data_IF_932935838118
#
_entry.id   IF_932935838118
#
_cell.length_a   1.000
_cell.length_b   1.000
_cell.length_c   1.000
_cell.angle_alpha   90.00
_cell.angle_beta   90.00
_cell.angle_gamma   90.00
#
_symmetry.space_group_name_H-M   'P 1'
#
loop_
_entity.id
_entity.type
_entity.pdbx_description
1 polymer ?
#
# COMPACT_ATOMS: atom_id res chain seq x y z
N UNK A 1 -41.09 -14.34 38.13
CA UNK A 1 -40.15 -13.51 38.15
C UNK A 1 -38.77 -13.99 37.54
N UNK A 2 -38.56 -12.97 36.39
CA UNK A 2 -37.07 -12.72 35.53
C UNK A 2 -36.06 -12.36 36.76
N UNK A 3 -35.03 -13.33 36.94
CA UNK A 3 -33.67 -12.46 38.10
C UNK A 3 -33.43 -12.04 36.99
N UNK A 4 -33.78 -10.78 37.29
CA UNK A 4 -32.81 -9.06 36.83
C UNK A 4 -31.40 -9.63 36.83
N UNK A 5 -30.46 -9.17 35.53
CA UNK A 5 -29.35 -8.88 36.18
C UNK A 5 -28.65 -7.78 37.27
N UNK A 6 -27.60 -8.10 37.73
CA UNK A 6 -27.50 -7.27 38.88
C UNK A 6 -26.20 -5.88 38.25
N UNK A 7 -26.67 -5.08 38.92
CA UNK A 7 -25.75 -3.79 38.58
C UNK A 7 -24.37 -4.31 39.12
N UNK A 8 -24.23 -5.30 40.01
CA UNK A 8 -22.43 -5.67 40.45
C UNK A 8 -21.82 -6.11 39.42
N UNK A 9 -22.34 -7.61 38.97
CA UNK A 9 -22.79 -8.02 37.81
C UNK A 9 -21.92 -7.08 36.81
N UNK A 10 -22.71 -5.98 36.14
CA UNK A 10 -22.29 -5.14 35.01
C UNK A 10 -21.45 -4.47 34.98
N UNK A 11 -20.90 -3.64 36.64
CA UNK A 11 -19.54 -3.41 36.54
C UNK A 11 -18.11 -3.91 36.45
N UNK A 12 -18.32 -5.80 37.19
CA UNK A 12 -17.43 -6.06 36.65
C UNK A 12 -16.99 -6.72 35.34
N UNK A 13 -18.16 -6.51 34.63
CA UNK A 13 -18.25 -6.60 32.97
C UNK A 13 -17.39 -5.81 32.39
N UNK A 14 -17.82 -4.34 32.59
CA UNK A 14 -16.76 -3.65 32.14
C UNK A 14 -15.29 -3.21 32.48
N UNK A 15 -15.52 -3.84 33.77
CA UNK A 15 -14.15 -3.69 34.20
C UNK A 15 -13.17 -5.01 33.42
N UNK A 16 -13.44 -5.53 33.44
CA UNK A 16 -12.62 -6.90 32.66
C UNK A 16 -12.24 -6.33 31.19
N UNK A 17 -13.34 -5.84 30.58
CA UNK A 17 -13.29 -5.57 29.22
C UNK A 17 -12.42 -4.51 29.31
N UNK A 18 -12.30 -3.47 30.39
CA UNK A 18 -11.80 -2.05 30.13
C UNK A 18 -10.05 -2.72 30.16
N UNK A 19 -9.77 -3.65 31.42
CA UNK A 19 -8.77 -4.22 30.81
C UNK A 19 -8.38 -4.87 29.86
N UNK A 20 -9.04 -5.89 29.16
CA UNK A 20 -8.29 -6.74 28.25
C UNK A 20 -8.39 -5.66 26.69
N UNK A 21 -9.31 -4.56 27.03
CA UNK A 21 -8.86 -3.62 25.79
C UNK A 21 -7.88 -2.85 26.00
N UNK A 22 -7.12 -2.31 26.88
CA UNK A 22 -5.89 -1.67 27.15
C UNK A 22 -4.71 -2.15 27.22
N UNK A 23 -4.81 -3.47 26.77
CA UNK A 23 -3.64 -4.68 26.46
C UNK A 23 -3.46 -5.03 24.63
N UNK A 24 -4.89 -5.22 24.20
CA UNK A 24 -5.03 -5.60 23.06
C UNK A 24 -4.82 -4.27 22.11
N UNK A 25 -5.07 -3.05 22.45
CA UNK A 25 -5.28 -1.82 21.41
C UNK A 25 -3.80 -1.62 20.95
N UNK A 26 -2.28 -1.71 21.82
CA UNK A 26 -1.39 -1.40 21.47
C UNK A 26 -0.74 -2.42 20.45
N UNK A 27 -1.19 -3.65 20.26
CA UNK A 27 -0.45 -4.98 20.14
C UNK A 27 -1.23 -4.68 18.89
N UNK A 28 -2.90 -4.21 18.59
CA UNK A 28 -3.54 -4.57 17.18
C UNK A 28 -2.81 -3.08 16.50
N UNK A 29 -2.88 -2.00 16.75
CA UNK A 29 -2.32 -0.86 16.37
C UNK A 29 -0.94 -1.48 15.58
N UNK A 30 0.25 -2.14 16.44
CA UNK A 30 1.52 -2.26 16.06
C UNK A 30 0.97 -3.65 14.33
N UNK A 31 0.17 -4.56 14.56
CA UNK A 31 -0.24 -4.89 13.70
C UNK A 31 -0.82 -4.62 12.47
N UNK A 32 -1.76 -3.93 12.81
CA UNK A 32 -2.32 -3.23 11.40
C UNK A 32 -1.30 -1.96 10.53
N UNK A 33 0.09 -1.93 11.24
CA UNK A 33 0.96 -0.61 10.71
C UNK A 33 1.90 -2.06 9.94
N UNK A 34 1.74 -3.36 10.31
CA UNK A 34 2.78 -4.52 9.66
C UNK A 34 2.17 -4.78 8.24
N UNK A 35 0.97 -4.64 8.96
CA UNK A 35 0.05 -5.15 7.36
C UNK A 35 -0.24 -4.39 6.44
N UNK A 36 -0.34 -3.14 6.81
CA UNK A 36 -0.23 -1.83 5.93
C UNK A 36 1.57 -1.66 4.94
N UNK A 37 2.33 -1.75 5.93
CA UNK A 37 3.56 -1.98 4.89
C UNK A 37 4.11 -3.13 4.11
N UNK A 38 3.40 -4.03 4.37
CA UNK A 38 3.29 -5.23 3.89
C UNK A 38 2.56 -5.88 2.79
N UNK A 39 1.46 -4.74 2.56
CA UNK A 39 0.23 -4.68 1.60
C UNK A 39 1.09 -3.50 0.58
N UNK A 40 1.42 -2.49 1.40
CA UNK A 40 2.02 -1.47 0.03
C UNK A 40 3.15 -2.03 -0.76
N UNK A 41 4.39 -2.89 0.12
CA UNK A 41 5.56 -3.47 -0.54
C UNK A 41 4.77 -4.49 -1.71
N UNK A 42 4.00 -5.07 -1.23
CA UNK A 42 3.40 -6.52 -2.21
C UNK A 42 2.66 -5.93 -3.50
N UNK A 43 2.18 -4.94 -3.74
CA UNK A 43 0.76 -4.01 -4.19
C UNK A 43 1.81 -3.16 -5.14
N UNK A 44 3.19 -2.91 -4.91
CA UNK A 44 3.87 -2.11 -5.25
C UNK A 44 4.42 -3.16 -6.63
N UNK A 45 5.38 -4.14 -5.66
CA UNK A 45 5.87 -5.49 -7.18
C UNK A 45 4.83 -5.78 -7.91
N UNK A 46 4.23 -6.17 -7.11
CA UNK A 46 2.85 -7.01 -7.71
C UNK A 46 2.17 -6.27 -9.08
N UNK A 47 1.94 -5.10 -8.29
CA UNK A 47 1.41 -4.32 -9.45
C UNK A 47 2.51 -3.54 -11.05
N UNK A 48 3.47 -3.69 -10.08
CA UNK A 48 4.91 -3.26 -11.68
C UNK A 48 4.66 -4.52 -12.38
N UNK A 49 5.02 -5.56 -11.51
CA UNK A 49 4.87 -6.93 -12.78
C UNK A 49 3.52 -7.12 -13.47
N UNK A 50 2.36 -7.13 -13.01
CA UNK A 50 0.84 -7.06 -13.79
C UNK A 50 1.02 -5.68 -14.82
N UNK A 51 1.53 -4.53 -14.85
CA UNK A 51 1.33 -3.12 -15.61
C UNK A 51 2.31 -3.95 -17.26
N UNK A 52 3.32 -4.98 -16.95
CA UNK A 52 4.36 -5.06 -17.70
C UNK A 52 3.74 -6.06 -18.52
N UNK A 53 3.02 -7.03 -17.98
CA UNK A 53 2.31 -8.54 -18.68
C UNK A 53 1.15 -7.48 -19.13
N UNK A 54 0.43 -6.79 -19.03
CA UNK A 54 -0.65 -6.40 -19.62
C UNK A 54 -0.16 -5.05 -21.04
N UNK A 55 0.72 -4.28 -20.74
CA UNK A 55 1.88 -3.45 -21.51
C UNK A 55 2.28 -4.10 -22.45
N UNK A 56 3.15 -5.35 -22.70
CA UNK A 56 3.14 -6.38 -24.16
C UNK A 56 2.22 -6.61 -24.79
N UNK A 57 0.81 -7.35 -24.14
CA UNK A 57 -0.34 -7.58 -24.40
C UNK A 57 -1.26 -6.55 -25.38
N UNK A 58 -1.06 -5.22 -24.72
CA UNK A 58 -1.66 -3.94 -25.71
C UNK A 58 -1.22 -3.81 -26.52
N UNK A 59 0.60 -3.56 -26.60
CA UNK A 59 1.92 -2.95 -27.52
C UNK A 59 2.04 -3.92 -28.38
N UNK A 60 2.14 -5.00 -28.08
CA UNK A 60 2.82 -6.05 -29.27
C UNK A 60 1.57 -6.66 -29.78
N UNK A 61 0.53 -7.39 -29.18
CA UNK A 61 -0.36 -8.03 -29.65
C UNK A 61 -1.58 -7.27 -30.11
N UNK A 62 -2.00 -6.57 -29.55
CA UNK A 62 -3.01 -5.39 -30.49
C UNK A 62 -2.76 -4.34 -30.92
N UNK A 63 -1.70 -3.98 -31.05
CA UNK A 63 -0.67 -2.90 -32.01
C UNK A 63 -1.07 -1.34 -31.23
N UNK A 64 -1.74 -1.53 -29.90
CA UNK A 64 -2.32 -0.09 -29.80
C UNK A 64 -0.91 0.57 -28.33
N UNK A 65 -0.41 1.63 -28.92
CA UNK A 65 0.15 2.02 -27.80
C UNK A 65 -0.37 3.75 -27.04
N UNK A 66 -1.61 3.73 -27.31
CA UNK A 66 -2.74 4.74 -26.59
C UNK A 66 -2.75 4.36 -25.64
N UNK A 67 -2.84 3.47 -24.39
CA UNK A 67 -3.33 3.12 -23.41
C UNK A 67 -2.90 4.16 -21.74
N UNK A 68 -3.39 3.86 -20.83
CA UNK A 68 -2.75 4.80 -19.81
C UNK A 68 -2.77 3.33 -19.01
N UNK A 69 -2.19 3.49 -17.65
CA UNK A 69 -1.76 2.27 -16.60
C UNK A 69 -2.91 2.11 -15.77
N UNK A 70 -3.58 3.19 -15.74
CA UNK A 70 -5.26 3.03 -14.81
C UNK A 70 -5.85 2.01 -15.92
N UNK A 71 -6.03 1.93 -17.21
CA UNK A 71 -6.60 0.85 -17.99
C UNK A 71 -6.34 -0.31 -17.85
N UNK A 72 -4.97 -0.52 -17.61
CA UNK A 72 -4.74 -1.86 -17.45
C UNK A 72 -4.18 -2.79 -16.10
N UNK A 73 -4.61 -1.58 -15.64
CA UNK A 73 -3.94 -2.09 -13.85
C UNK A 73 -4.52 -1.14 -13.08
N UNK A 74 -5.71 -1.68 -11.98
CA UNK A 74 -6.21 -0.77 -11.47
C UNK A 74 -5.82 -1.41 -9.99
N UNK A 75 -5.20 -0.23 -9.13
CA UNK A 75 -4.87 -0.57 -7.63
C UNK A 75 -6.11 0.22 -6.80
N UNK A 76 -6.71 -0.43 -6.33
CA UNK A 76 -7.74 0.37 -5.06
C UNK A 76 -6.96 -0.30 -3.58
N UNK A 77 -7.71 0.73 -3.11
CA UNK A 77 -7.09 0.64 -1.56
C UNK A 77 -6.41 2.09 -1.30
N UNK A 78 -6.40 2.34 -0.12
CA UNK A 78 -6.25 3.26 1.23
C UNK A 78 -4.69 3.67 0.86
N UNK A 79 -4.63 5.30 0.33
CA UNK A 79 -3.07 6.28 0.34
C UNK A 79 -3.00 5.49 -1.54
N UNK A 80 -3.22 4.64 -2.35
CA UNK A 80 -3.01 5.07 -3.71
C UNK A 80 -3.99 5.75 -4.10
N UNK A 81 -3.28 6.52 -5.30
CA UNK A 81 -3.84 7.71 -6.18
C UNK A 81 -2.99 7.53 -7.55
N UNK A 82 -4.28 7.34 -8.56
CA UNK A 82 -3.72 7.37 -9.83
C UNK A 82 -3.26 8.71 -10.44
N UNK A 83 -2.45 9.05 -11.22
CA UNK A 83 -2.09 10.39 -11.84
C UNK A 83 -1.64 10.20 -13.38
N UNK A 84 -2.75 11.05 -13.95
CA UNK A 84 -2.10 10.94 -15.78
C UNK A 84 -1.28 11.60 -15.65
N UNK A 85 -0.01 10.87 -16.77
CA UNK A 85 1.09 11.88 -16.93
C UNK A 85 1.09 11.31 -18.64
N UNK A 86 2.09 12.15 -19.17
CA UNK A 86 2.30 12.11 -20.59
C UNK A 86 2.50 10.99 -21.64
N UNK A 87 3.30 9.85 -20.47
CA UNK A 87 3.50 8.44 -20.50
C UNK A 87 2.95 7.12 -20.17
N UNK A 88 1.29 7.67 -20.36
CA UNK A 88 0.90 6.21 -19.38
C UNK A 88 0.23 6.61 -18.00
N UNK A 89 0.73 7.68 -17.47
CA UNK A 89 0.91 7.68 -15.59
C UNK A 89 1.13 6.97 -14.98
N UNK A 90 1.04 7.20 -13.33
CA UNK A 90 1.47 6.59 -12.32
C UNK A 90 0.47 6.34 -11.29
N UNK A 91 0.60 5.21 -10.57
CA UNK A 91 0.51 5.03 -9.12
C UNK A 91 1.34 5.54 -8.23
N UNK A 92 0.98 6.66 -7.26
CA UNK A 92 1.40 6.56 -6.17
C UNK A 92 1.10 6.58 -5.02
N UNK A 93 1.65 6.03 -3.75
CA UNK A 93 1.06 5.73 -2.67
C UNK A 93 1.87 7.16 -1.67
N UNK A 94 0.70 7.85 -1.13
CA UNK A 94 1.17 8.89 0.23
C UNK A 94 0.78 8.31 1.63
N UNK A 95 1.31 8.74 2.44
CA UNK A 95 1.72 8.30 3.61
C UNK A 95 0.20 8.76 4.29
N UNK A 96 -1.02 8.16 4.80
CA UNK A 96 -2.33 9.07 5.27
C UNK A 96 -1.76 9.81 6.26
N UNK A 97 -0.81 10.13 6.85
CA UNK A 97 -0.41 10.51 8.08
C UNK A 97 0.36 11.86 7.77
N UNK A 98 1.27 11.98 6.72
CA UNK A 98 1.88 12.65 5.97
C UNK A 98 1.76 13.42 4.46
N UNK A 99 2.58 13.53 4.25
CA UNK A 99 2.56 14.21 2.40
C UNK A 99 3.42 13.84 1.81
N UNK A 100 4.54 12.45 2.52
CA UNK A 100 5.45 11.83 1.65
C UNK A 100 5.15 10.89 0.67
N UNK A 101 5.21 10.83 -0.36
CA UNK A 101 5.49 9.90 -1.45
C UNK A 101 6.28 8.44 -1.49
N UNK A 102 5.77 7.56 -0.78
CA UNK A 102 6.32 6.71 -0.09
C UNK A 102 5.90 5.32 -1.33
N UNK A 103 5.55 5.44 -2.27
CA UNK A 103 5.87 4.10 -3.44
C UNK A 103 5.12 4.67 -4.36
N UNK A 104 5.67 4.25 -5.87
CA UNK A 104 5.45 4.89 -6.98
C UNK A 104 5.29 3.76 -7.98
N UNK A 105 4.65 3.48 -9.10
CA UNK A 105 4.53 2.70 -10.33
C UNK A 105 4.15 3.67 -11.40
N UNK A 106 5.03 3.30 -11.73
CA UNK A 106 5.40 4.49 -13.35
C UNK A 106 5.37 3.52 -14.93
N UNK A 107 4.34 3.33 -15.31
CA UNK A 107 5.01 3.26 -16.64
C UNK A 107 4.99 4.44 -17.76
N UNK A 108 6.07 3.52 -18.35
CA UNK A 108 6.12 4.49 -19.63
C UNK A 108 6.27 3.17 -21.19
N UNK A 109 4.91 4.14 -21.65
CA UNK A 109 4.91 3.19 -23.27
C UNK A 109 6.35 3.47 -24.34
N UNK A 110 6.72 5.02 -24.67
CA UNK A 110 7.96 5.43 -25.05
C UNK A 110 8.74 4.51 -24.93
N UNK A 111 9.38 4.43 -23.73
CA UNK A 111 10.51 3.71 -23.37
C UNK A 111 10.55 1.95 -23.11
N UNK A 112 8.95 1.64 -22.99
CA UNK A 112 8.83 0.26 -23.02
C UNK A 112 9.13 -0.06 -21.24
N UNK A 113 9.07 0.59 -20.43
CA UNK A 113 9.59 0.22 -18.90
C UNK A 113 8.59 0.42 -17.87
N UNK A 114 8.71 -0.22 -16.77
CA UNK A 114 7.80 0.12 -15.76
C UNK A 114 9.29 0.41 -14.65
N UNK A 115 8.57 1.59 -14.10
CA UNK A 115 9.32 2.08 -12.86
C UNK A 115 9.08 1.73 -11.83
N UNK A 116 9.06 1.38 -10.51
CA UNK A 116 8.73 1.39 -9.21
C UNK A 116 9.60 1.70 -8.40
N UNK A 117 9.38 1.58 -7.00
CA UNK A 117 9.74 2.08 -5.80
C UNK A 117 9.22 2.11 -4.84
N UNK A 118 9.85 1.86 -3.64
CA UNK A 118 9.02 1.92 -2.03
C UNK A 118 10.52 3.01 -1.25
N UNK A 119 10.32 3.83 -0.99
CA UNK A 119 10.85 4.79 0.26
C UNK A 119 10.30 4.82 1.44
N UNK A 120 10.87 3.88 1.78
CA UNK A 120 10.69 3.79 2.92
C UNK A 120 10.85 5.08 4.20
N UNK A 121 11.78 5.76 3.81
CA UNK A 121 11.81 7.16 4.71
C UNK A 121 10.86 7.86 4.46
N UNK A 122 10.13 8.13 3.62
CA UNK A 122 9.15 9.00 3.52
C UNK A 122 7.79 8.71 4.27
N UNK A 123 7.73 7.30 5.11
CA UNK A 123 6.56 7.50 6.00
C UNK A 123 7.00 8.29 7.83
N UNK A 124 6.10 9.14 8.06
CA UNK A 124 5.54 9.88 8.91
C UNK A 124 5.86 9.44 10.02
N UNK A 125 6.06 8.25 10.30
CA UNK A 125 6.07 7.37 11.64
C UNK A 125 7.14 6.29 11.68
N UNK A 126 8.63 6.79 12.94
CA UNK A 126 9.25 6.02 12.77
C UNK A 126 8.85 3.74 12.76
N UNK A 127 7.83 4.03 13.27
CA UNK A 127 7.48 2.22 13.56
C UNK A 127 7.69 1.52 12.27
N UNK A 128 6.33 2.67 11.07
CA UNK A 128 6.54 2.28 10.03
C UNK A 128 7.59 2.05 8.68
N UNK A 129 8.07 3.16 9.01
CA UNK A 129 9.54 3.34 8.51
C UNK A 129 10.44 1.80 8.84
N UNK A 130 10.53 1.61 10.09
CA UNK A 130 11.23 0.55 10.18
C UNK A 130 10.60 -1.16 9.85
N UNK A 131 9.09 -1.20 9.77
CA UNK A 131 8.42 -1.94 9.35
C UNK A 131 8.81 -2.09 7.99
N UNK A 132 8.80 -1.14 7.32
CA UNK A 132 9.30 -1.31 5.70
C UNK A 132 10.54 -1.61 4.99
N UNK A 133 11.05 -0.98 6.29
CA UNK A 133 12.90 -1.10 5.83
C UNK A 133 13.10 -2.34 5.93
N UNK A 134 12.47 -3.34 6.56
CA UNK A 134 12.44 -5.01 6.71
C UNK A 134 12.13 -5.83 5.99
N UNK A 135 11.10 -5.05 4.99
CA UNK A 135 10.40 -6.15 4.06
C UNK A 135 10.81 -5.55 2.71
N UNK A 136 11.33 -4.10 2.27
CA UNK A 136 11.85 -3.15 0.84
C UNK A 136 13.07 -4.22 0.98
N UNK A 137 14.22 -4.89 0.28
CA UNK A 137 15.37 -4.93 0.15
C UNK A 137 16.15 -4.09 -0.51
N UNK A 138 15.22 -3.65 -1.50
CA UNK A 138 16.22 -3.07 -2.99
C UNK A 138 16.34 -1.00 -2.32
N UNK A 139 16.83 -0.17 -2.96
CA UNK A 139 17.37 1.56 -2.57
C UNK A 139 15.69 2.43 -2.12
N UNK A 140 16.13 2.33 -1.00
CA UNK A 140 14.70 3.29 -0.25
C UNK A 140 14.55 4.22 -1.42
N UNK A 141 13.62 4.40 -2.47
CA UNK A 141 14.04 5.32 -3.42
C UNK A 141 12.08 4.85 -4.04
N UNK A 142 11.08 6.26 -4.47
CA UNK A 142 10.39 5.77 -5.29
C UNK A 142 10.37 5.37 -6.93
N UNK A 143 11.68 5.17 -7.28
CA UNK A 143 12.33 4.72 -8.59
C UNK A 143 13.01 3.72 -8.58
N UNK A 144 13.29 2.92 -7.38
CA UNK A 144 14.34 2.19 -7.26
C UNK A 144 14.89 1.18 -8.11
N UNK A 145 13.67 0.48 -8.57
CA UNK A 145 13.89 -0.82 -10.02
C UNK A 145 13.42 -0.18 -11.10
N UNK A 146 13.21 -0.48 -12.20
CA UNK A 146 12.96 -0.53 -13.51
C UNK A 146 12.93 -1.55 -14.52
N UNK A 147 12.13 -2.01 -15.26
CA UNK A 147 11.97 -3.12 -15.43
C UNK A 147 11.27 -2.99 -17.17
N UNK A 148 12.10 -3.67 -18.06
CA UNK A 148 11.84 -3.19 -19.49
C UNK A 148 11.09 -4.42 -20.12
N UNK A 149 10.07 -4.39 -21.29
CA UNK A 149 9.29 -4.72 -21.46
C UNK A 149 9.56 -4.97 -23.51
#
# INVERSE_FOLDING_TARGET
MKKGFTLVELIFVIVIIGVLAAAAIPQFRNLKQSAEANNLVKTTVDGASGAINSAINFQDLEDNSSFQLNDILQITGKGWTYVAAANAGDYTYNDPVGNGEVAKIELNIGTRTVVYGVDCSAFSDTTSQDKCGRIWTDTNSTTAVTLNY
#
